data_IF_164810886386
#
_entry.id   IF_164810886386
#
_cell.length_a   1.000
_cell.length_b   1.000
_cell.length_c   1.000
_cell.angle_alpha   90.00
_cell.angle_beta   90.00
_cell.angle_gamma   90.00
#
_symmetry.space_group_name_H-M   'P 1'
#
loop_
_entity.id
_entity.type
_entity.pdbx_description
1 polymer ?
#
# COMPACT_ATOMS: atom_id res chain seq x y z
N UNK A 1 8.01 8.86 5.21
CA UNK A 1 7.49 9.34 3.64
C UNK A 1 6.18 8.59 3.88
N UNK A 2 5.36 9.10 3.17
CA UNK A 2 3.61 8.99 3.43
C UNK A 2 3.65 8.03 1.56
N UNK A 3 3.40 6.94 1.45
CA UNK A 3 3.17 5.98 0.34
C UNK A 3 1.74 5.60 0.12
N UNK A 4 1.51 6.06 -1.12
CA UNK A 4 0.51 5.16 -1.28
C UNK A 4 0.14 3.77 -1.77
N UNK A 5 -0.33 2.57 -0.96
CA UNK A 5 -0.54 1.33 -1.34
C UNK A 5 -1.85 1.01 -2.32
N UNK A 6 -1.57 0.39 -3.41
CA UNK A 6 -3.22 -0.13 -4.30
C UNK A 6 -2.96 -1.41 -4.35
N UNK A 7 -3.99 -1.91 -3.49
CA UNK A 7 -4.52 -3.36 -3.01
C UNK A 7 -5.53 -4.12 -3.35
N UNK A 8 -5.70 -5.38 -3.84
CA UNK A 8 -7.11 -6.14 -4.16
C UNK A 8 -7.55 -6.87 -3.40
N UNK A 9 -8.43 -6.83 -3.20
CA UNK A 9 -9.40 -8.35 -2.31
C UNK A 9 -10.58 -8.22 -2.48
N UNK A 10 -11.16 -9.29 -2.73
CA UNK A 10 -12.43 -10.18 -2.92
C UNK A 10 -13.04 -9.62 -4.52
N UNK A 11 -12.41 -8.96 -5.32
CA UNK A 11 -12.91 -8.42 -6.70
C UNK A 11 -12.64 -6.82 -6.81
N UNK A 12 -12.29 -6.03 -5.20
CA UNK A 12 -12.36 -4.68 -4.97
C UNK A 12 -10.99 -4.21 -4.72
N UNK A 13 -10.93 -3.16 -5.81
CA UNK A 13 -9.36 -2.53 -5.11
C UNK A 13 -9.56 -1.23 -4.42
N UNK A 14 -8.65 -0.92 -3.69
CA UNK A 14 -8.51 0.43 -2.40
C UNK A 14 -7.06 0.58 -2.16
N UNK A 15 -7.41 2.06 -1.77
CA UNK A 15 -5.72 2.41 -1.44
C UNK A 15 -5.52 2.29 -0.14
N UNK A 16 -4.27 2.11 0.67
CA UNK A 16 -4.08 2.19 1.97
C UNK A 16 -2.96 3.02 2.06
N UNK A 17 -2.84 4.23 3.05
CA UNK A 17 -1.84 5.04 2.96
C UNK A 17 -0.97 4.59 4.16
N UNK A 18 0.14 4.41 3.98
CA UNK A 18 1.33 3.86 5.00
C UNK A 18 2.36 4.96 4.88
N UNK A 19 3.19 4.82 6.47
CA UNK A 19 4.54 5.53 6.42
C UNK A 19 5.31 4.74 6.09
N UNK A 20 6.54 4.97 5.71
CA UNK A 20 7.48 3.88 5.28
C UNK A 20 8.79 4.75 4.99
N UNK A 21 9.92 4.20 4.83
CA UNK A 21 11.52 4.67 4.20
C UNK A 21 11.00 4.69 2.55
N UNK A 22 10.36 3.55 2.26
CA UNK A 22 11.14 3.06 0.81
C UNK A 22 9.59 2.08 0.40
N UNK A 23 9.81 1.85 -1.12
CA UNK A 23 9.01 1.04 -1.39
C UNK A 23 8.59 -0.23 -1.17
N UNK A 24 9.55 -0.81 -0.84
CA UNK A 24 9.52 -2.46 -0.02
C UNK A 24 8.81 -1.98 1.10
N UNK A 25 9.55 -1.30 2.16
CA UNK A 25 8.79 -1.29 3.20
C UNK A 25 7.23 -0.70 2.98
N UNK A 26 6.70 0.10 2.61
CA UNK A 26 5.42 0.59 2.26
C UNK A 26 4.57 -0.84 1.71
N UNK A 27 4.89 -1.40 1.19
CA UNK A 27 4.28 -3.05 0.61
C UNK A 27 4.20 -3.59 1.81
N UNK A 28 5.07 -3.95 2.45
CA UNK A 28 5.57 -4.99 3.44
C UNK A 28 4.28 -4.27 4.55
N UNK A 29 4.24 -3.24 4.80
CA UNK A 29 3.51 -2.49 5.70
C UNK A 29 2.25 -2.75 5.20
N UNK A 30 1.45 -2.42 3.95
CA UNK A 30 0.11 -2.58 3.84
C UNK A 30 -0.39 -3.83 3.92
N UNK A 31 0.73 -4.80 3.32
CA UNK A 31 0.70 -5.99 3.46
C UNK A 31 0.09 -7.03 4.72
N UNK A 32 1.19 -6.26 5.62
CA UNK A 32 0.71 -6.62 7.11
C UNK A 32 -0.45 -6.58 7.55
N UNK A 33 -0.93 -5.39 7.40
CA UNK A 33 -2.24 -4.47 7.31
C UNK A 33 -3.25 -5.55 6.76
N UNK A 34 -3.10 -6.31 5.60
CA UNK A 34 -4.18 -6.72 4.67
C UNK A 34 -3.37 -7.41 4.40
N UNK A 35 -3.33 -9.06 5.18
CA UNK A 35 -2.80 -10.01 4.60
C UNK A 35 -3.60 -10.80 3.81
N UNK A 36 -4.91 -10.72 3.64
CA UNK A 36 -5.56 -11.19 2.49
C UNK A 36 -5.61 -10.41 0.83
N UNK A 37 -4.95 -9.23 0.89
CA UNK A 37 -5.26 -8.49 -0.46
C UNK A 37 -3.68 -8.74 -0.68
N UNK A 38 -3.97 -8.20 -2.38
CA UNK A 38 -2.76 -8.60 -3.42
C UNK A 38 -2.04 -7.49 -4.06
N UNK A 39 -1.23 -6.90 -3.82
CA UNK A 39 -0.67 -5.66 -4.10
C UNK A 39 -0.66 -5.54 -5.23
N UNK A 40 -1.01 -4.59 -5.67
CA UNK A 40 -1.10 -3.79 -7.63
C UNK A 40 0.05 -2.99 -7.52
N UNK A 41 0.04 -1.82 -6.58
CA UNK A 41 1.28 -1.07 -7.00
C UNK A 41 1.43 -0.30 -5.77
N UNK A 42 2.28 0.47 -5.79
CA UNK A 42 2.71 1.45 -4.47
C UNK A 42 3.42 2.65 -5.16
N UNK A 43 2.89 3.45 -4.79
CA UNK A 43 3.41 5.05 -5.08
C UNK A 43 3.81 6.24 -4.23
N UNK A 44 5.03 6.71 -3.92
CA UNK A 44 4.65 8.17 -3.15
C UNK A 44 3.72 8.82 -3.00
N UNK A 45 3.12 9.13 -1.73
CA UNK A 45 2.04 9.95 -1.89
C UNK A 45 2.77 11.57 -1.87
N UNK A 46 2.89 12.31 -3.03
CA UNK A 46 3.72 13.70 -2.85
C UNK A 46 2.44 14.36 -2.89
N UNK A 47 0.98 14.17 -2.66
CA UNK A 47 -0.05 15.72 -2.83
C UNK A 47 0.07 15.66 -1.13
N UNK A 48 0.46 15.24 0.10
CA UNK A 48 -0.04 15.73 1.05
C UNK A 48 0.55 17.14 1.34
#
# INVERSE_FOLDING_TARGET
MKWKVHLYVGGTTFYDEVQAVNRNDAIDTAKARNPKARIIGANPDLAS
#
